data_IF_851040050038
#
_entry.id   IF_851040050038
#
_cell.length_a   1.000
_cell.length_b   1.000
_cell.length_c   1.000
_cell.angle_alpha   90.00
_cell.angle_beta   90.00
_cell.angle_gamma   90.00
#
_symmetry.space_group_name_H-M   'P 1'
#
loop_
_entity.id
_entity.type
_entity.pdbx_description
1 polymer ?
#
# COMPACT_ATOMS: atom_id res chain seq x y z
N UNK A 1 66.40 -30.43 -34.36
CA UNK A 1 66.70 -29.07 -34.33
C UNK A 1 65.22 -28.53 -34.58
N UNK A 2 64.28 -28.57 -34.06
CA UNK A 2 63.05 -27.58 -33.35
C UNK A 2 62.14 -27.27 -33.66
N UNK A 3 61.14 -27.85 -33.34
CA UNK A 3 59.77 -27.67 -33.44
C UNK A 3 59.50 -26.75 -32.90
N UNK A 4 58.79 -25.60 -33.16
CA UNK A 4 58.64 -24.92 -32.50
C UNK A 4 57.11 -24.78 -31.20
N UNK A 5 57.92 -24.16 -30.02
CA UNK A 5 57.34 -24.59 -29.42
C UNK A 5 55.76 -23.55 -29.32
N UNK A 6 54.69 -23.70 -29.64
CA UNK A 6 53.70 -23.05 -29.23
C UNK A 6 53.16 -22.31 -28.08
N UNK A 7 52.73 -21.06 -27.56
CA UNK A 7 52.28 -20.38 -26.43
C UNK A 7 51.48 -20.97 -25.86
N UNK A 8 51.80 -21.81 -25.06
CA UNK A 8 51.02 -22.53 -24.07
C UNK A 8 49.93 -20.90 -22.85
N UNK A 9 49.27 -20.92 -23.33
CA UNK A 9 48.39 -19.73 -22.61
C UNK A 9 48.46 -20.38 -20.67
N UNK A 10 48.49 -19.65 -20.02
CA UNK A 10 48.51 -20.04 -18.29
C UNK A 10 47.93 -21.11 -17.73
N UNK A 11 46.93 -21.86 -18.86
CA UNK A 11 45.57 -22.25 -18.20
C UNK A 11 46.02 -23.56 -18.37
N UNK A 12 47.07 -24.46 -19.24
CA UNK A 12 47.48 -25.49 -19.36
C UNK A 12 46.07 -26.09 -20.69
N UNK A 13 45.56 -24.96 -21.06
CA UNK A 13 44.36 -25.33 -22.52
C UNK A 13 45.17 -25.19 -23.77
N UNK A 14 44.97 -26.05 -24.48
CA UNK A 14 45.06 -26.02 -26.23
C UNK A 14 43.95 -25.47 -26.80
N UNK A 15 43.75 -23.85 -26.37
CA UNK A 15 42.76 -23.24 -26.86
C UNK A 15 42.48 -23.34 -28.38
N UNK A 16 43.79 -23.03 -29.68
CA UNK A 16 43.56 -23.52 -31.24
C UNK A 16 43.35 -24.74 -31.20
N UNK A 17 43.10 -25.90 -30.81
CA UNK A 17 43.00 -27.26 -30.88
C UNK A 17 41.51 -27.72 -30.69
N UNK A 18 41.75 -27.28 -28.96
CA UNK A 18 40.24 -27.16 -28.51
C UNK A 18 38.66 -26.44 -29.72
N UNK A 19 39.31 -25.29 -30.10
CA UNK A 19 38.30 -24.93 -30.97
C UNK A 19 37.90 -25.53 -32.11
N UNK A 20 39.01 -26.05 -32.85
CA UNK A 20 38.85 -26.60 -33.95
C UNK A 20 38.35 -27.94 -33.83
N UNK A 21 38.23 -28.74 -32.44
CA UNK A 21 37.87 -29.85 -32.52
C UNK A 21 36.07 -29.63 -32.20
N UNK A 22 35.81 -28.64 -31.11
CA UNK A 22 34.86 -28.69 -30.36
C UNK A 22 33.67 -27.43 -30.91
N UNK A 23 34.47 -26.33 -31.75
CA UNK A 23 33.45 -25.41 -32.44
C UNK A 23 33.25 -25.61 -33.36
N UNK A 24 32.37 -26.51 -33.39
CA UNK A 24 31.76 -27.12 -34.72
C UNK A 24 30.09 -27.39 -34.76
N UNK A 25 29.53 -26.52 -35.75
CA UNK A 25 27.83 -26.37 -35.69
C UNK A 25 27.29 -27.36 -34.79
N UNK A 26 27.57 -28.52 -35.25
CA UNK A 26 26.74 -29.81 -35.19
C UNK A 26 27.29 -30.30 -33.56
N UNK A 27 28.35 -29.57 -32.97
CA UNK A 27 28.32 -29.72 -31.51
C UNK A 27 27.78 -28.63 -30.68
N UNK A 28 27.71 -27.94 -31.22
CA UNK A 28 27.22 -26.50 -30.38
C UNK A 28 25.80 -26.77 -29.36
N UNK A 29 24.73 -27.84 -29.95
CA UNK A 29 23.56 -27.69 -28.91
C UNK A 29 24.24 -28.73 -27.76
N UNK A 30 24.86 -29.41 -28.23
CA UNK A 30 25.53 -30.51 -27.21
C UNK A 30 26.53 -29.94 -26.23
N UNK A 31 27.31 -28.66 -26.60
CA UNK A 31 28.04 -27.88 -25.96
C UNK A 31 27.68 -27.14 -25.10
N UNK A 32 26.13 -26.61 -25.16
CA UNK A 32 25.38 -25.67 -24.48
C UNK A 32 24.30 -26.61 -23.35
N UNK A 33 24.32 -28.20 -23.62
CA UNK A 33 23.74 -28.85 -22.64
C UNK A 33 24.99 -29.08 -21.81
N UNK A 34 26.23 -29.36 -21.87
CA UNK A 34 27.41 -29.53 -21.35
C UNK A 34 27.60 -28.75 -20.73
N UNK A 35 27.51 -27.23 -21.11
CA UNK A 35 27.94 -26.19 -20.11
C UNK A 35 26.77 -25.80 -19.19
N UNK A 36 25.44 -25.97 -19.47
CA UNK A 36 23.93 -26.34 -18.66
C UNK A 36 24.18 -27.16 -17.34
N UNK A 37 24.39 -28.31 -17.99
CA UNK A 37 24.80 -29.37 -16.85
C UNK A 37 25.99 -29.23 -15.99
N UNK A 38 27.14 -28.05 -15.83
CA UNK A 38 28.07 -28.13 -15.48
C UNK A 38 27.96 -27.12 -14.72
N UNK A 39 26.80 -25.75 -14.83
CA UNK A 39 26.97 -24.37 -14.53
C UNK A 39 25.29 -25.14 -13.59
N UNK A 40 24.38 -26.47 -13.77
CA UNK A 40 23.22 -26.93 -12.53
C UNK A 40 23.78 -27.28 -11.54
N UNK A 41 25.38 -27.36 -11.20
CA UNK A 41 26.01 -28.19 -10.32
C UNK A 41 26.71 -29.79 -10.70
N UNK A 42 27.34 -30.01 -11.82
CA UNK A 42 28.10 -30.95 -12.03
C UNK A 42 27.48 -32.19 -12.74
N UNK A 43 26.20 -32.27 -13.38
CA UNK A 43 25.60 -33.04 -13.65
C UNK A 43 26.58 -34.33 -14.34
N UNK A 44 26.28 -35.80 -14.18
CA UNK A 44 27.74 -36.58 -14.64
C UNK A 44 26.86 -37.12 -15.88
N UNK A 45 26.06 -37.28 -16.02
CA UNK A 45 25.52 -36.94 -17.60
C UNK A 45 24.53 -36.26 -18.15
N UNK A 46 24.40 -35.94 -19.41
CA UNK A 46 23.53 -34.71 -20.34
C UNK A 46 23.22 -35.94 -21.84
N UNK A 47 21.64 -35.55 -21.65
CA UNK A 47 20.98 -35.99 -22.47
C UNK A 47 20.46 -34.85 -23.71
N UNK A 48 20.84 -35.20 -24.72
CA UNK A 48 20.05 -34.38 -26.19
C UNK A 48 19.13 -35.00 -26.97
N UNK A 49 17.55 -34.28 -26.35
CA UNK A 49 16.45 -35.21 -27.38
C UNK A 49 16.62 -34.86 -28.73
N UNK A 50 16.08 -35.97 -29.40
CA UNK A 50 15.79 -35.94 -31.15
C UNK A 50 16.80 -35.27 -31.62
N UNK A 51 18.70 -35.68 -31.75
CA UNK A 51 19.52 -35.81 -32.35
C UNK A 51 19.75 -35.76 -33.29
N UNK A 52 20.14 -35.18 -34.22
CA UNK A 52 20.58 -35.29 -35.85
C UNK A 52 21.54 -35.83 -36.00
N UNK A 53 21.20 -36.75 -37.20
CA UNK A 53 22.15 -37.57 -37.46
C UNK A 53 23.77 -37.03 -37.36
N UNK A 54 23.63 -35.69 -38.19
CA UNK A 54 25.09 -34.90 -38.05
C UNK A 54 25.60 -34.85 -36.71
N UNK A 55 25.21 -34.66 -35.54
CA UNK A 55 24.83 -34.45 -33.93
C UNK A 55 25.47 -35.70 -33.36
N UNK A 56 24.99 -36.72 -34.05
CA UNK A 56 25.06 -38.05 -33.55
C UNK A 56 26.68 -38.78 -33.39
N UNK A 57 26.81 -37.99 -35.25
CA UNK A 57 28.16 -38.75 -36.04
C UNK A 57 29.41 -37.90 -35.47
N UNK A 58 28.96 -36.58 -35.11
CA UNK A 58 30.00 -35.52 -34.84
C UNK A 58 30.35 -36.46 -33.11
N UNK A 59 29.55 -36.49 -32.30
CA UNK A 59 29.78 -36.73 -31.07
C UNK A 59 30.63 -38.12 -31.49
N UNK A 60 29.98 -39.21 -31.98
CA UNK A 60 30.45 -40.46 -31.42
C UNK A 60 31.73 -40.50 -32.06
N UNK A 61 32.14 -40.26 -33.50
CA UNK A 61 33.33 -39.60 -33.79
C UNK A 61 34.14 -38.86 -32.83
N UNK A 62 33.81 -37.73 -31.99
CA UNK A 62 34.63 -37.23 -30.83
C UNK A 62 35.01 -38.30 -29.54
N UNK A 63 34.00 -38.91 -29.33
CA UNK A 63 34.40 -39.93 -28.38
C UNK A 63 35.43 -41.28 -28.72
N UNK A 64 35.35 -41.20 -29.71
CA UNK A 64 35.57 -42.36 -30.35
C UNK A 64 34.70 -44.09 -30.45
N UNK A 65 33.47 -43.67 -30.48
CA UNK A 65 32.86 -44.54 -30.23
C UNK A 65 32.09 -45.55 -31.21
N UNK A 66 31.69 -46.65 -31.34
CA UNK A 66 30.49 -47.36 -32.43
C UNK A 66 29.27 -46.18 -32.47
N UNK A 67 28.40 -46.29 -33.71
CA UNK A 67 27.49 -45.46 -34.13
C UNK A 67 26.22 -45.87 -33.41
N UNK A 68 25.49 -44.42 -32.44
CA UNK A 68 24.60 -44.79 -31.85
C UNK A 68 23.42 -44.29 -32.49
N UNK A 69 22.16 -44.86 -31.95
CA UNK A 69 21.18 -45.21 -32.43
C UNK A 69 19.92 -45.23 -31.10
N UNK A 70 18.92 -43.98 -31.26
CA UNK A 70 17.49 -43.86 -31.10
C UNK A 70 17.06 -42.95 -31.13
N UNK A 71 16.07 -42.67 -29.75
CA UNK A 71 15.44 -41.04 -29.65
C UNK A 71 16.22 -39.99 -28.84
N UNK A 72 17.14 -40.39 -27.98
CA UNK A 72 17.72 -39.42 -27.22
C UNK A 72 19.57 -40.12 -27.24
N UNK A 73 20.26 -38.85 -27.55
CA UNK A 73 21.58 -39.28 -27.00
C UNK A 73 22.01 -38.79 -25.25
N UNK A 74 22.58 -39.91 -24.70
CA UNK A 74 22.96 -39.75 -23.43
C UNK A 74 24.75 -39.98 -23.68
N UNK A 75 25.13 -38.61 -23.03
CA UNK A 75 26.81 -37.65 -23.08
C UNK A 75 27.21 -37.96 -21.70
N UNK A 76 28.02 -38.99 -21.09
CA UNK A 76 28.75 -38.65 -20.01
C UNK A 76 30.30 -37.65 -19.70
N UNK A 77 29.64 -37.10 -19.23
CA UNK A 77 30.57 -35.59 -18.52
C UNK A 77 31.88 -36.26 -18.71
N UNK A 78 31.90 -37.61 -17.77
CA UNK A 78 33.51 -37.96 -17.03
C UNK A 78 34.21 -38.85 -18.57
N UNK A 79 33.51 -38.62 -19.27
CA UNK A 79 33.57 -39.94 -20.75
C UNK A 79 34.37 -38.73 -21.68
N UNK A 80 34.02 -37.06 -21.94
CA UNK A 80 33.93 -36.46 -22.62
C UNK A 80 35.26 -36.11 -21.79
N UNK A 81 35.43 -35.51 -20.43
CA UNK A 81 36.57 -35.42 -19.64
C UNK A 81 37.75 -35.72 -19.90
N UNK A 82 37.76 -37.26 -19.55
CA UNK A 82 38.69 -38.25 -20.40
C UNK A 82 39.19 -38.29 -21.62
N UNK A 83 38.50 -38.16 -22.41
CA UNK A 83 38.51 -37.82 -24.08
C UNK A 83 39.56 -36.60 -24.09
N UNK A 84 39.55 -35.57 -23.19
CA UNK A 84 40.03 -34.19 -23.88
C UNK A 84 41.38 -34.32 -22.75
N UNK A 85 41.23 -35.21 -22.10
CA UNK A 85 42.51 -35.32 -21.18
C UNK A 85 43.47 -35.90 -21.57
N UNK A 86 42.85 -37.46 -22.69
CA UNK A 86 43.64 -38.43 -23.59
C UNK A 86 44.25 -37.61 -24.33
N UNK A 87 43.62 -36.52 -25.11
CA UNK A 87 43.85 -35.49 -26.08
C UNK A 87 44.83 -34.60 -25.58
N UNK A 88 45.70 -34.26 -24.70
CA UNK A 88 46.40 -33.14 -24.07
C UNK A 88 45.09 -31.52 -24.62
N UNK A 89 44.20 -31.67 -24.46
CA UNK A 89 43.30 -30.59 -24.77
C UNK A 89 43.16 -29.81 -23.69
N UNK A 90 42.46 -30.64 -22.26
CA UNK A 90 42.36 -29.54 -21.26
C UNK A 90 42.57 -30.30 -20.43
N UNK A 91 43.06 -29.67 -18.93
CA UNK A 91 43.37 -30.89 -17.48
C UNK A 91 41.78 -31.13 -17.34
N UNK A 92 40.95 -30.64 -17.16
CA UNK A 92 39.22 -30.99 -17.00
C UNK A 92 38.63 -29.86 -17.67
N UNK A 93 37.08 -30.76 -17.75
CA UNK A 93 36.13 -30.57 -19.09
C UNK A 93 35.87 -29.13 -18.66
N UNK A 94 36.07 -28.67 -17.04
CA UNK A 94 35.15 -27.09 -16.71
C UNK A 94 36.19 -25.98 -17.49
N UNK A 95 37.59 -26.25 -17.54
CA UNK A 95 38.61 -25.35 -17.82
C UNK A 95 37.58 -25.48 -18.97
N UNK A 96 38.09 -26.52 -20.27
CA UNK A 96 38.10 -26.41 -21.42
C UNK A 96 36.76 -25.95 -21.86
N UNK A 97 35.14 -25.97 -21.24
CA UNK A 97 34.37 -25.19 -21.45
C UNK A 97 34.25 -23.70 -20.97
N UNK A 98 35.24 -23.31 -20.07
CA UNK A 98 35.41 -21.78 -20.02
C UNK A 98 36.21 -21.27 -20.99
N UNK A 99 37.21 -21.58 -21.36
CA UNK A 99 37.86 -21.47 -22.96
C UNK A 99 37.33 -21.05 -24.23
N UNK A 100 35.89 -22.08 -24.06
CA UNK A 100 35.37 -21.86 -25.02
C UNK A 100 34.48 -20.93 -25.08
N UNK A 101 33.66 -20.72 -24.02
CA UNK A 101 32.22 -19.97 -23.82
C UNK A 101 32.04 -19.06 -22.47
N UNK A 102 33.17 -19.10 -22.27
CA UNK A 102 33.83 -17.45 -21.00
C UNK A 102 33.22 -18.36 -19.73
N UNK A 103 33.02 -17.49 -18.56
CA UNK A 103 33.37 -17.81 -17.35
C UNK A 103 31.64 -18.82 -16.97
N UNK A 104 31.82 -20.15 -16.27
CA UNK A 104 30.61 -20.72 -15.77
C UNK A 104 29.73 -20.25 -15.33
N UNK A 105 28.77 -20.11 -15.07
CA UNK A 105 27.54 -19.03 -14.26
C UNK A 105 27.53 -20.37 -13.14
N UNK A 106 27.21 -19.89 -11.57
CA UNK A 106 26.41 -21.03 -10.81
C UNK A 106 25.45 -20.54 -10.27
N UNK A 107 24.26 -21.28 -10.74
CA UNK A 107 22.61 -20.65 -10.42
C UNK A 107 22.10 -20.80 -8.90
N UNK A 108 23.09 -22.11 -8.59
CA UNK A 108 22.99 -22.50 -7.10
C UNK A 108 22.91 -21.23 -6.56
N UNK A 109 24.96 -21.25 -6.16
CA UNK A 109 25.24 -20.24 -5.55
C UNK A 109 24.77 -18.46 -5.56
N UNK A 110 24.28 -18.26 -6.80
CA UNK A 110 23.61 -17.32 -7.32
C UNK A 110 22.51 -16.85 -6.72
N UNK A 111 21.44 -18.27 -6.89
CA UNK A 111 20.47 -18.06 -5.67
C UNK A 111 20.52 -18.14 -4.26
N UNK A 112 21.58 -18.91 -3.42
CA UNK A 112 21.67 -19.04 -2.65
C UNK A 112 22.14 -17.33 -1.92
N UNK A 113 23.45 -16.71 -2.81
CA UNK A 113 23.47 -15.33 -2.13
C UNK A 113 22.69 -14.45 -1.87
N UNK A 114 21.53 -14.66 -3.26
CA UNK A 114 20.20 -13.65 -3.24
C UNK A 114 19.34 -13.98 -2.38
N UNK A 115 19.38 -15.47 -1.99
CA UNK A 115 18.92 -15.42 -0.49
C UNK A 115 18.92 -14.88 0.72
N UNK A 116 20.29 -15.18 1.45
CA UNK A 116 20.94 -14.72 2.11
C UNK A 116 21.50 -12.98 1.75
N UNK A 117 21.49 -12.53 0.61
CA UNK A 117 21.17 -10.94 0.71
C UNK A 117 19.45 -10.31 0.96
N UNK A 118 18.49 -11.41 0.52
CA UNK A 118 17.17 -11.04 1.35
C UNK A 118 17.05 -10.68 2.66
N UNK A 119 17.67 -12.59 3.25
CA UNK A 119 17.57 -12.27 4.47
C UNK A 119 18.66 -10.92 5.12
N UNK A 120 19.26 -10.91 5.15
CA UNK A 120 20.08 -9.58 5.33
C UNK A 120 19.21 -8.39 5.86
N UNK A 121 18.50 -8.11 4.37
CA UNK A 121 17.92 -6.95 4.15
C UNK A 121 16.94 -6.57 5.37
N UNK A 122 16.14 -7.65 6.06
CA UNK A 122 15.00 -7.86 7.13
C UNK A 122 15.67 -7.69 8.17
N UNK A 123 16.83 -8.19 8.53
CA UNK A 123 17.93 -8.75 9.33
C UNK A 123 18.27 -7.27 9.95
N UNK A 124 18.40 -6.34 8.82
CA UNK A 124 19.52 -5.07 9.44
C UNK A 124 18.39 -4.09 9.87
N UNK A 125 17.08 -4.14 9.43
CA UNK A 125 16.16 -3.32 9.93
C UNK A 125 15.41 -3.76 10.89
N UNK A 126 15.60 -5.00 11.55
CA UNK A 126 14.91 -5.57 12.49
C UNK A 126 14.48 -4.91 13.52
N UNK A 127 16.08 -4.37 14.10
CA UNK A 127 16.17 -3.78 15.82
C UNK A 127 15.98 -2.40 15.57
N UNK A 128 15.37 -1.44 14.60
CA UNK A 128 15.16 0.02 14.30
C UNK A 128 13.42 -0.45 14.09
N UNK A 129 12.60 -1.38 13.33
CA UNK A 129 11.69 -1.54 13.09
C UNK A 129 10.65 -2.14 14.37
N UNK A 130 11.51 -2.25 15.36
CA UNK A 130 11.16 -2.81 16.77
C UNK A 130 10.79 -1.85 17.63
N UNK A 131 11.76 -0.94 17.64
CA UNK A 131 12.07 0.39 18.44
C UNK A 131 10.93 1.12 17.78
N UNK A 132 10.34 1.48 16.54
CA UNK A 132 9.32 1.95 16.40
C UNK A 132 7.98 1.82 16.26
N UNK A 133 7.91 0.33 16.55
CA UNK A 133 6.68 -0.92 16.63
C UNK A 133 6.11 -1.00 15.76
N UNK A 134 7.12 -1.17 14.07
CA UNK A 134 6.86 -1.64 13.07
C UNK A 134 7.44 -3.08 13.12
N UNK A 135 7.45 -3.72 13.48
CA UNK A 135 7.80 -5.14 13.73
C UNK A 135 6.66 -6.12 12.57
N UNK A 136 5.46 -5.70 13.18
CA UNK A 136 4.25 -6.65 12.28
C UNK A 136 4.61 -5.93 11.17
N UNK A 137 4.80 -4.75 10.60
CA UNK A 137 4.46 -4.38 9.02
C UNK A 137 5.83 -4.69 8.63
N UNK A 138 6.88 -5.06 9.02
CA UNK A 138 7.88 -5.51 8.49
C UNK A 138 7.51 -7.16 8.31
N UNK A 139 7.43 -8.04 8.93
CA UNK A 139 6.67 -9.04 8.97
C UNK A 139 6.22 -9.37 7.69
N UNK A 140 5.11 -8.24 7.79
CA UNK A 140 3.88 -8.44 6.66
C UNK A 140 4.18 -7.94 5.47
N UNK A 141 5.47 -7.30 5.13
CA UNK A 141 6.19 -6.97 3.71
C UNK A 141 7.00 -8.05 3.34
N UNK A 142 7.60 -8.59 4.15
CA UNK A 142 8.22 -10.23 3.72
C UNK A 142 7.72 -11.30 3.35
N UNK A 143 6.30 -11.44 3.87
CA UNK A 143 5.29 -12.76 3.63
C UNK A 143 4.91 -11.89 2.42
N UNK A 144 4.65 -10.53 2.05
CA UNK A 144 3.81 -10.62 0.90
C UNK A 144 4.54 -10.06 -0.36
N UNK A 145 5.56 -10.25 -0.34
CA UNK A 145 6.98 -9.99 -0.66
C UNK A 145 6.62 -8.54 -2.11
N UNK A 146 5.82 -7.41 -1.15
CA UNK A 146 5.80 -6.35 -1.29
C UNK A 146 6.93 -5.18 -2.45
N UNK A 147 8.28 -5.59 -1.06
CA UNK A 147 9.68 -4.83 -0.89
C UNK A 147 10.04 -5.87 -2.17
N UNK A 148 9.78 -6.93 -2.44
CA UNK A 148 10.40 -7.80 -3.47
C UNK A 148 10.40 -7.02 -4.81
N UNK A 149 8.53 -6.81 -4.94
CA UNK A 149 8.39 -6.12 -6.22
C UNK A 149 8.49 -4.74 -6.23
N UNK A 150 8.65 -3.99 -5.38
CA UNK A 150 8.75 -2.41 -5.25
C UNK A 150 10.43 -2.75 -6.32
N UNK A 151 11.50 -3.53 -5.29
CA UNK A 151 12.53 -3.41 -5.67
C UNK A 151 13.33 -3.84 -7.13
N UNK A 152 11.90 -4.70 -7.39
CA UNK A 152 12.47 -5.55 -8.94
C UNK A 152 13.55 -6.67 -8.84
N UNK A 153 13.29 -7.35 -7.17
CA UNK A 153 14.21 -8.18 -7.03
C UNK A 153 15.83 -8.06 -6.61
N UNK A 154 16.20 -6.87 -6.79
CA UNK A 154 17.23 -6.23 -6.01
C UNK A 154 17.34 -5.64 -4.62
N UNK A 155 18.40 -6.79 -3.96
CA UNK A 155 18.29 -6.59 -2.79
C UNK A 155 18.52 -5.54 -1.78
N UNK A 156 19.91 -4.75 -2.88
CA UNK A 156 20.45 -3.38 -2.53
C UNK A 156 19.45 -2.29 -2.56
N UNK A 157 18.63 -2.06 -3.46
CA UNK A 157 17.51 -1.03 -3.58
C UNK A 157 16.47 -1.30 -2.60
N UNK A 158 15.81 -2.92 -2.09
CA UNK A 158 15.25 -3.03 -1.17
C UNK A 158 15.68 -2.82 0.28
N UNK A 159 17.11 -2.53 0.40
CA UNK A 159 17.91 -2.04 1.74
C UNK A 159 17.58 -0.73 1.64
N UNK A 160 18.00 0.25 0.65
CA UNK A 160 17.83 1.17 1.05
C UNK A 160 16.29 2.18 0.84
N UNK A 161 15.02 1.25 -0.04
CA UNK A 161 13.67 1.45 0.32
C UNK A 161 13.35 1.78 1.83
N UNK A 162 13.44 0.48 2.24
CA UNK A 162 13.06 -0.21 3.32
C UNK A 162 13.80 1.32 4.48
N UNK A 163 15.18 1.54 4.26
CA UNK A 163 16.09 1.94 5.15
C UNK A 163 14.89 3.40 5.23
N UNK A 164 14.70 3.47 3.99
CA UNK A 164 14.45 5.16 3.52
C UNK A 164 12.78 5.05 4.32
N UNK A 165 11.87 4.23 4.23
CA UNK A 165 11.02 4.17 4.35
C UNK A 165 10.95 4.34 6.23
N UNK A 166 11.59 3.78 7.04
CA UNK A 166 12.02 3.53 8.61
C UNK A 166 12.57 4.71 9.04
N UNK A 167 12.79 5.57 7.98
CA UNK A 167 13.46 7.30 8.36
C UNK A 167 12.50 8.07 8.09
N UNK A 168 11.48 7.50 7.35
CA UNK A 168 10.25 8.98 6.89
C UNK A 168 9.46 8.39 8.36
N UNK A 169 9.55 7.22 9.50
CA UNK A 169 8.50 6.97 10.13
C UNK A 169 9.14 7.72 11.45
N UNK A 170 10.54 7.62 11.60
CA UNK A 170 11.18 7.95 12.58
C UNK A 170 10.49 9.41 13.18
N UNK A 171 10.40 10.01 11.36
CA UNK A 171 10.12 11.09 11.58
C UNK A 171 8.74 11.52 12.08
N UNK A 172 7.58 10.52 12.03
CA UNK A 172 6.10 10.65 12.64
C UNK A 172 6.19 10.68 13.96
N UNK A 173 4.85 11.12 14.62
CA UNK A 173 3.82 12.26 14.09
C UNK A 173 4.59 13.53 13.50
N UNK A 174 4.18 14.28 12.48
CA UNK A 174 4.22 15.58 12.54
C UNK A 174 2.93 16.56 12.72
N UNK A 175 3.12 18.02 12.71
CA UNK A 175 2.35 19.15 13.19
C UNK A 175 2.19 19.94 11.83
N UNK A 176 1.52 19.21 10.93
CA UNK A 176 0.83 20.06 10.05
C UNK A 176 2.37 20.77 8.96
N UNK A 177 3.25 19.64 8.75
CA UNK A 177 4.45 19.42 7.83
C UNK A 177 3.63 19.35 6.68
N UNK A 178 4.35 19.95 5.41
CA UNK A 178 3.89 19.58 4.28
C UNK A 178 4.57 17.84 3.58
N UNK A 179 3.54 17.07 2.93
CA UNK A 179 4.40 16.08 2.55
C UNK A 179 5.44 16.30 1.71
N UNK A 180 5.52 17.40 0.56
CA UNK A 180 6.96 17.72 0.28
C UNK A 180 8.14 17.75 0.60
N UNK A 181 8.01 18.62 2.16
CA UNK A 181 8.66 19.01 2.82
C UNK A 181 9.65 17.85 3.75
N UNK A 182 8.40 17.35 3.87
CA UNK A 182 8.95 15.43 4.98
C UNK A 182 9.38 14.84 3.93
N UNK A 183 9.05 14.59 2.45
CA UNK A 183 9.86 14.11 1.58
C UNK A 183 11.19 14.89 1.09
N UNK A 184 11.46 16.02 0.54
CA UNK A 184 13.09 16.31 0.73
C UNK A 184 13.48 16.39 1.98
N UNK A 185 13.46 16.64 3.27
CA UNK A 185 13.95 16.59 4.58
C UNK A 185 14.65 14.94 4.59
N UNK A 186 13.73 14.18 4.52
CA UNK A 186 13.96 12.57 4.57
C UNK A 186 14.53 12.06 3.81
N UNK A 187 14.28 12.39 2.75
CA UNK A 187 14.65 11.69 1.28
C UNK A 187 15.88 12.80 0.28
N UNK A 188 16.05 13.63 0.70
CA UNK A 188 16.43 14.64 -0.28
C UNK A 188 15.61 15.06 -1.54
N UNK A 189 14.71 14.38 -1.63
CA UNK A 189 13.39 14.72 -3.41
C UNK A 189 12.31 15.21 -2.42
N UNK A 190 11.88 16.50 -2.86
CA UNK A 190 9.95 16.65 -2.53
C UNK A 190 9.66 15.67 -3.30
N UNK A 191 9.06 14.94 -3.78
CA UNK A 191 8.67 14.15 -4.92
C UNK A 191 8.73 12.46 -4.28
N UNK A 192 9.84 12.62 -3.55
CA UNK A 192 9.82 11.12 -2.78
C UNK A 192 8.66 10.43 -1.89
N UNK A 193 8.33 11.09 -1.28
CA UNK A 193 7.00 10.48 -0.70
C UNK A 193 5.75 11.09 -1.73
N UNK A 194 5.38 11.09 -2.83
CA UNK A 194 3.90 11.51 -4.16
C UNK A 194 3.89 10.58 -4.25
N UNK A 195 2.52 10.26 -4.56
CA UNK A 195 1.94 9.01 -5.40
C UNK A 195 2.54 7.97 -6.37
N UNK A 196 2.72 6.48 -6.24
CA UNK A 196 3.16 5.73 -6.86
C UNK A 196 4.43 5.52 -6.70
N UNK A 197 5.25 6.34 -5.78
CA UNK A 197 6.37 6.24 -5.03
C UNK A 197 6.58 5.07 -4.16
N UNK A 198 7.46 4.38 -4.77
CA UNK A 198 7.88 3.00 -3.55
C UNK A 198 7.82 3.30 -2.13
N UNK A 199 8.66 4.04 -1.66
CA UNK A 199 8.85 5.04 -0.44
C UNK A 199 7.40 5.28 0.53
N UNK A 200 6.70 5.96 -0.94
CA UNK A 200 5.61 6.41 -0.09
C UNK A 200 4.51 5.16 0.34
N UNK A 201 5.00 4.09 -0.89
CA UNK A 201 3.71 2.73 -0.61
C UNK A 201 3.74 2.15 0.61
N UNK A 202 5.40 2.20 0.84
CA UNK A 202 5.77 1.27 1.96
C UNK A 202 5.27 2.11 3.32
N UNK A 203 5.70 3.20 3.41
CA UNK A 203 5.14 4.32 4.48
C UNK A 203 3.57 4.30 4.68
N UNK A 204 2.82 3.97 3.99
CA UNK A 204 1.57 3.94 3.75
C UNK A 204 0.89 2.63 4.25
N UNK A 205 1.92 1.60 4.12
CA UNK A 205 1.37 0.69 3.97
C UNK A 205 1.31 -0.10 5.91
N UNK A 206 2.43 0.89 6.18
CA UNK A 206 2.72 1.25 8.08
C UNK A 206 1.94 1.66 8.43
N UNK A 207 1.27 3.14 7.89
CA UNK A 207 0.44 3.67 8.55
C UNK A 207 -1.23 2.85 8.79
N UNK A 208 -1.12 2.36 7.75
CA UNK A 208 -2.57 1.51 7.30
C UNK A 208 -2.31 -0.06 8.37
N UNK A 209 -1.89 0.03 9.38
CA UNK A 209 -1.48 -1.28 9.64
C UNK A 209 -2.90 -2.24 10.17
N UNK A 210 -4.38 -1.39 10.29
CA UNK A 210 -5.60 -2.22 10.33
C UNK A 210 -6.06 -2.15 9.16
N UNK A 211 -5.88 -1.97 7.80
CA UNK A 211 -6.17 -2.21 7.16
C UNK A 211 -7.40 -1.48 6.15
N UNK A 212 -7.70 -0.61 6.76
CA UNK A 212 -8.79 0.73 6.61
C UNK A 212 -8.23 1.37 5.40
N UNK A 213 -10.06 1.34 4.79
CA UNK A 213 -9.85 1.81 3.40
C UNK A 213 -9.60 3.51 3.83
N UNK A 214 -8.78 4.23 3.86
CA UNK A 214 -8.41 5.55 3.92
C UNK A 214 -8.21 5.96 2.50
N UNK A 215 -8.77 7.28 2.03
CA UNK A 215 -7.77 7.93 0.89
C UNK A 215 -6.32 8.17 1.48
N UNK A 216 -5.69 8.12 0.39
CA UNK A 216 -4.47 8.30 0.68
C UNK A 216 -3.79 9.84 1.32
N UNK A 217 -4.67 10.74 1.57
CA UNK A 217 -4.60 12.14 1.87
C UNK A 217 -5.03 11.90 3.59
N UNK A 218 -5.82 11.28 3.84
CA UNK A 218 -6.33 10.98 5.49
C UNK A 218 -5.09 10.07 6.12
N UNK A 219 -4.36 9.11 5.16
CA UNK A 219 -3.84 8.71 6.09
C UNK A 219 -2.35 9.33 6.50
N UNK A 220 -1.99 9.78 5.34
CA UNK A 220 -0.95 11.14 5.66
C UNK A 220 -1.28 12.04 6.71
N UNK A 221 -2.38 12.42 7.17
CA UNK A 221 -3.45 13.49 7.87
C UNK A 221 -3.36 13.04 9.34
N UNK A 222 -3.82 11.67 9.47
CA UNK A 222 -3.53 10.78 10.72
C UNK A 222 -1.81 11.16 11.17
N UNK A 223 -1.34 10.72 10.22
CA UNK A 223 0.62 10.89 11.13
C UNK A 223 0.72 12.79 10.97
N UNK A 224 -0.09 13.55 10.55
CA UNK A 224 0.27 14.98 11.29
C UNK A 224 0.79 15.56 9.73
N UNK A 225 0.49 14.57 8.85
CA UNK A 225 1.16 15.93 7.54
C UNK A 225 0.23 16.23 6.39
N UNK A 226 0.56 17.19 6.15
CA UNK A 226 -0.34 18.21 4.85
C UNK A 226 0.22 17.52 3.36
N UNK A 227 -0.71 16.86 2.68
CA UNK A 227 -0.83 16.68 1.23
C UNK A 227 -1.16 18.10 0.99
N UNK A 228 -0.71 18.81 -0.36
CA UNK A 228 -1.60 19.82 -1.19
C UNK A 228 -1.44 21.17 0.05
N UNK A 229 -0.75 21.27 1.25
CA UNK A 229 -0.50 22.37 2.12
C UNK A 229 -1.99 22.19 3.01
N UNK A 230 -3.02 20.88 2.95
CA UNK A 230 -4.30 21.19 4.04
C UNK A 230 -5.34 22.76 3.71
N UNK A 231 -5.24 23.21 2.63
CA UNK A 231 -6.06 24.33 2.32
C UNK A 231 -7.28 23.83 2.27
N UNK A 232 -7.24 22.90 1.21
CA UNK A 232 -8.33 22.64 -0.18
C UNK A 232 -9.27 21.75 1.20
N UNK A 233 -8.35 20.54 1.46
CA UNK A 233 -9.47 19.68 3.10
C UNK A 233 -10.15 20.45 3.46
N UNK A 234 -11.48 20.51 3.45
CA UNK A 234 -12.38 21.41 4.89
C UNK A 234 -13.50 20.59 5.29
N UNK A 235 -13.66 20.98 6.69
CA UNK A 235 -15.05 20.59 7.05
C UNK A 235 -15.69 21.72 7.92
N UNK A 236 -16.75 22.14 7.39
CA UNK A 236 -18.16 22.97 7.80
C UNK A 236 -18.65 22.35 9.20
N UNK A 237 -18.72 23.18 9.90
CA UNK A 237 -19.04 23.18 10.94
C UNK A 237 -19.76 24.24 11.92
N UNK A 238 -20.80 24.04 12.46
CA UNK A 238 -21.82 25.17 13.50
C UNK A 238 -21.40 24.92 14.64
N UNK A 239 -21.72 25.69 15.82
CA UNK A 239 -21.25 25.76 17.23
C UNK A 239 -20.91 25.15 17.35
N UNK A 240 -19.81 24.59 16.93
CA UNK A 240 -18.59 23.85 18.19
C UNK A 240 -18.36 24.44 19.64
N UNK A 241 -17.90 23.84 20.42
CA UNK A 241 -17.51 24.19 21.95
C UNK A 241 -16.18 23.80 22.03
N UNK A 242 -15.12 24.71 22.08
CA UNK A 242 -13.65 24.69 22.04
C UNK A 242 -13.43 25.69 23.96
N UNK A 243 -12.33 24.94 24.33
CA UNK A 243 -11.51 25.44 25.76
C UNK A 243 -10.80 26.88 24.67
N UNK A 244 -10.42 27.79 25.34
CA UNK A 244 -9.95 29.23 25.33
C UNK A 244 -8.46 28.58 24.92
N UNK A 245 -7.74 29.35 23.80
CA UNK A 245 -6.71 28.95 23.45
C UNK A 245 -6.32 29.16 22.24
N UNK A 246 -5.14 29.61 21.64
CA UNK A 246 -5.23 29.21 20.05
C UNK A 246 -5.79 30.87 18.96
N UNK A 247 -4.83 30.07 17.97
CA UNK A 247 -5.54 30.95 17.19
C UNK A 247 -7.36 30.44 16.14
N UNK A 248 -6.78 29.01 15.85
CA UNK A 248 -8.38 28.36 15.73
C UNK A 248 -9.26 27.88 16.47
N UNK A 249 -8.96 27.95 17.63
CA UNK A 249 -9.94 28.30 19.27
C UNK A 249 -11.31 29.54 19.30
N UNK A 250 -9.99 30.62 18.84
CA UNK A 250 -10.78 31.43 19.03
C UNK A 250 -11.68 32.04 17.87
N UNK A 251 -11.05 31.66 16.42
CA UNK A 251 -12.24 31.72 15.25
C UNK A 251 -13.14 31.14 15.62
N UNK A 252 -13.14 29.42 16.14
CA UNK A 252 -14.16 28.84 16.28
C UNK A 252 -14.87 29.26 17.54
N UNK A 253 -14.95 30.04 18.43
CA UNK A 253 -15.44 30.65 19.64
C UNK A 253 -16.42 31.59 18.75
N UNK A 254 -15.45 32.30 18.79
CA UNK A 254 -16.12 33.56 17.65
C UNK A 254 -17.74 33.30 16.60
N UNK A 255 -17.23 32.40 15.96
CA UNK A 255 -18.43 31.79 15.30
C UNK A 255 -19.47 31.00 15.95
N UNK A 256 -18.97 30.17 16.81
CA UNK A 256 -20.42 30.09 17.56
C UNK A 256 -21.17 30.91 18.48
N UNK A 257 -20.11 32.19 19.12
CA UNK A 257 -21.02 33.15 19.81
C UNK A 257 -21.98 33.83 18.96
N UNK A 258 -21.94 33.79 17.37
CA UNK A 258 -22.34 34.32 16.68
C UNK A 258 -23.89 33.20 16.36
N UNK A 259 -23.14 32.05 15.97
CA UNK A 259 -24.18 30.96 14.87
C UNK A 259 -24.04 31.20 13.80
N UNK A 260 -22.71 31.41 13.52
CA UNK A 260 -22.14 31.48 12.13
C UNK A 260 -21.89 30.25 11.69
N UNK A 261 -21.83 29.51 10.80
CA UNK A 261 -21.22 28.37 10.40
C UNK A 261 -19.71 28.62 9.68
N UNK A 262 -19.05 27.72 10.11
CA UNK A 262 -17.29 28.09 9.49
C UNK A 262 -16.96 26.78 8.41
N UNK A 263 -15.86 26.78 8.05
CA UNK A 263 -14.87 26.48 7.27
C UNK A 263 -13.39 26.18 8.27
N UNK A 264 -13.37 24.90 8.74
CA UNK A 264 -11.81 24.32 9.15
C UNK A 264 -11.37 23.67 8.34
N UNK A 265 -9.92 24.56 7.93
CA UNK A 265 -8.81 23.39 7.21
C UNK A 265 -8.68 22.36 7.77
N UNK A 266 -7.98 21.60 7.47
CA UNK A 266 -7.35 20.41 7.86
C UNK A 266 -6.09 21.29 8.30
N UNK A 267 -5.32 22.16 7.90
CA UNK A 267 -4.02 22.70 7.84
C UNK A 267 -4.58 23.33 9.58
N UNK A 268 -5.47 23.69 9.60
CA UNK A 268 -5.78 24.56 11.10
C UNK A 268 -5.87 23.24 12.30
N UNK A 269 -6.54 22.49 11.96
CA UNK A 269 -7.18 21.28 12.76
C UNK A 269 -5.48 20.23 13.08
N UNK A 270 -4.88 20.37 12.11
CA UNK A 270 -3.51 19.73 12.48
C UNK A 270 -1.64 20.96 13.45
N UNK A 271 -2.45 22.12 12.64
CA UNK A 271 -1.04 23.15 13.36
C UNK A 271 -1.64 23.99 14.32
N UNK A 272 -2.43 23.73 14.48
CA UNK A 272 -3.01 24.64 15.93
C UNK A 272 -4.67 23.87 16.39
N UNK A 273 -4.03 22.69 16.91
CA UNK A 273 -5.52 21.77 17.00
C UNK A 273 -6.42 22.19 18.29
N UNK A 274 -7.60 22.99 18.46
CA UNK A 274 -8.17 23.32 19.45
C UNK A 274 -8.49 21.77 20.55
N UNK A 275 -8.68 22.30 21.61
CA UNK A 275 -9.17 21.76 22.83
C UNK A 275 -10.32 21.80 22.51
N UNK A 276 -11.33 20.53 22.54
CA UNK A 276 -12.58 20.60 22.04
C UNK A 276 -13.26 20.24 23.99
N UNK A 277 -14.38 21.31 23.53
CA UNK A 277 -14.90 21.06 24.96
C UNK A 277 -16.14 20.30 25.11
N UNK A 278 -16.16 19.13 26.11
CA UNK A 278 -17.51 18.26 26.51
C UNK A 278 -18.62 18.45 26.07
N UNK A 279 -19.19 18.12 25.52
CA UNK A 279 -21.27 18.36 25.15
C UNK A 279 -21.59 17.16 26.01
N UNK A 280 -22.49 17.49 26.82
CA UNK A 280 -23.72 16.95 27.37
C UNK A 280 -24.97 16.36 26.14
N UNK A 281 -24.84 16.90 25.22
CA UNK A 281 -25.66 15.72 24.35
C UNK A 281 -24.56 15.29 23.21
N UNK A 282 -24.93 14.18 22.15
CA UNK A 282 -23.85 13.99 21.10
C UNK A 282 -23.96 15.38 19.91
N UNK A 283 -22.50 15.37 19.27
CA UNK A 283 -22.42 16.57 18.52
C UNK A 283 -23.28 15.75 17.33
N UNK A 284 -24.00 16.59 16.58
CA UNK A 284 -24.56 16.07 15.40
C UNK A 284 -23.78 15.90 14.06
N UNK A 285 -23.88 15.20 13.16
CA UNK A 285 -23.31 14.85 11.93
C UNK A 285 -24.07 14.40 11.06
N UNK A 286 -24.28 15.46 9.77
CA UNK A 286 -25.16 15.65 8.57
C UNK A 286 -23.97 15.36 7.28
N UNK A 287 -24.38 14.95 6.20
CA UNK A 287 -24.41 15.28 4.99
C UNK A 287 -24.09 16.30 4.17
N UNK A 288 -25.49 17.21 3.94
CA UNK A 288 -25.86 18.12 3.46
C UNK A 288 -25.90 19.88 3.93
N UNK A 289 -24.86 20.17 3.48
CA UNK A 289 -25.08 21.54 4.18
C UNK A 289 -26.12 22.48 3.80
N UNK A 290 -27.09 22.47 3.37
CA UNK A 290 -28.37 23.18 3.51
C UNK A 290 -28.80 23.09 5.12
N UNK A 291 -28.73 21.46 5.36
CA UNK A 291 -29.23 21.09 6.92
C UNK A 291 -28.33 22.62 7.73
N UNK A 292 -27.03 22.52 7.51
CA UNK A 292 -26.16 23.36 8.14
C UNK A 292 -26.76 24.94 8.11
N UNK A 293 -27.54 24.98 6.82
CA UNK A 293 -27.55 26.68 6.51
C UNK A 293 -29.16 26.95 7.62
N UNK A 294 -29.82 25.83 7.23
CA UNK A 294 -30.99 26.13 7.48
C UNK A 294 -30.84 26.11 9.45
N UNK A 295 -30.32 25.41 9.86
CA UNK A 295 -29.77 25.52 11.43
C UNK A 295 -29.40 26.45 11.55
N UNK A 296 -28.81 27.09 10.90
CA UNK A 296 -27.95 28.49 11.53
C UNK A 296 -29.26 29.53 10.82
N UNK A 297 -29.72 29.75 10.28
CA UNK A 297 -30.91 30.79 9.64
C UNK A 297 -32.09 30.80 10.97
N UNK A 298 -32.49 28.93 11.70
CA UNK A 298 -33.30 28.95 12.08
C UNK A 298 -33.51 28.87 13.70
N UNK A 299 -32.16 28.56 14.22
CA UNK A 299 -31.82 28.47 15.65
C UNK A 299 -30.65 29.34 15.90
N UNK A 300 -29.71 29.89 14.89
CA UNK A 300 -28.43 30.53 15.28
C UNK A 300 -27.85 30.25 16.37
N UNK A 301 -27.00 30.84 17.66
CA UNK A 301 -26.23 30.64 18.70
C UNK A 301 -27.13 29.34 19.57
N UNK A 302 -28.28 28.88 19.32
CA UNK A 302 -28.78 28.35 20.15
C UNK A 302 -28.92 26.54 19.54
N UNK A 303 -28.31 26.47 18.18
CA UNK A 303 -28.40 25.63 17.49
C UNK A 303 -27.49 24.84 18.68
N UNK A 304 -27.60 23.27 18.45
CA UNK A 304 -26.78 22.16 18.90
C UNK A 304 -25.19 22.11 18.10
N UNK A 305 -24.28 21.93 18.48
CA UNK A 305 -22.93 21.49 17.62
C UNK A 305 -23.46 20.65 16.39
N UNK A 306 -22.90 21.11 15.34
CA UNK A 306 -23.25 20.53 13.95
C UNK A 306 -21.62 20.68 13.34
N UNK A 307 -21.89 19.07 12.81
CA UNK A 307 -20.58 19.06 11.76
C UNK A 307 -21.30 18.67 9.95
N UNK A 308 -20.69 19.29 9.21
CA UNK A 308 -21.30 18.54 8.16
C UNK A 308 -20.11 18.11 7.08
N UNK A 309 -20.19 16.99 6.62
CA UNK A 309 -19.59 16.12 5.99
C UNK A 309 -19.07 16.51 4.65
N UNK A 310 -20.08 16.95 3.56
CA UNK A 310 -20.30 16.87 1.99
C UNK A 310 -20.11 15.99 1.09
N UNK A 311 -20.89 14.86 1.71
CA UNK A 311 -20.32 13.43 0.77
C UNK A 311 -19.58 12.66 2.00
N UNK A 312 -18.52 12.11 0.66
CA UNK A 312 -17.42 11.51 0.96
C UNK A 312 -16.63 12.33 2.26
N UNK A 313 -16.54 11.65 3.62
CA UNK A 313 -15.35 12.81 4.46
C UNK A 313 -13.97 12.67 4.11
N UNK A 314 -13.53 14.20 3.56
CA UNK A 314 -12.34 14.31 3.46
C UNK A 314 -11.33 14.50 4.80
N UNK A 315 -9.89 14.50 4.61
CA UNK A 315 -8.96 14.63 5.72
C UNK A 315 -9.44 15.59 6.58
N UNK A 316 -9.86 16.42 6.36
CA UNK A 316 -10.23 17.30 7.58
C UNK A 316 -11.07 17.00 8.25
N UNK A 317 -12.71 16.02 7.87
CA UNK A 317 -13.83 15.85 8.29
C UNK A 317 -12.78 14.54 9.21
N UNK A 318 -12.63 13.94 8.64
CA UNK A 318 -11.78 12.49 9.35
C UNK A 318 -10.80 13.17 10.74
N UNK A 319 -9.96 13.80 10.06
CA UNK A 319 -9.16 14.50 11.13
C UNK A 319 -10.11 15.10 12.84
N UNK A 320 -11.11 15.95 12.43
CA UNK A 320 -12.15 16.53 13.03
C UNK A 320 -12.70 15.35 14.12
N UNK A 321 -13.37 14.01 13.09
CA UNK A 321 -13.91 13.30 14.11
C UNK A 321 -13.31 12.66 14.90
N UNK A 322 -12.01 12.32 14.47
CA UNK A 322 -11.02 11.76 15.60
C UNK A 322 -10.19 12.54 16.46
N UNK A 323 -10.11 13.73 16.49
CA UNK A 323 -9.97 14.72 17.74
C UNK A 323 -11.11 14.82 18.51
N UNK A 324 -12.55 15.01 18.05
CA UNK A 324 -14.18 14.73 18.80
C UNK A 324 -13.94 13.42 19.20
N UNK A 325 -13.39 12.19 18.90
CA UNK A 325 -13.44 11.36 20.13
C UNK A 325 -12.30 11.07 20.79
N UNK A 326 -11.64 11.28 20.38
CA UNK A 326 -10.42 11.41 21.11
C UNK A 326 -10.74 12.46 22.49
N UNK A 327 -11.54 13.22 22.09
CA UNK A 327 -11.77 13.80 23.34
C UNK A 327 -13.54 13.50 24.38
N UNK A 328 -13.59 12.17 24.22
CA UNK A 328 -14.13 11.13 24.52
C UNK A 328 -15.87 12.05 24.14
N UNK A 329 -15.99 12.86 23.34
CA UNK A 329 -17.31 13.77 22.74
C UNK A 329 -17.99 12.44 21.78
N UNK A 330 -19.25 12.17 22.32
CA UNK A 330 -20.55 11.25 21.39
C UNK A 330 -20.64 12.32 20.46
N UNK A 331 -20.63 10.95 19.12
CA UNK A 331 -21.07 11.51 17.92
C UNK A 331 -22.51 11.22 17.26
N UNK A 332 -23.29 11.61 16.77
CA UNK A 332 -24.30 10.94 16.13
C UNK A 332 -24.79 11.71 14.48
N UNK A 333 -24.95 10.23 13.65
CA UNK A 333 -24.60 11.09 12.13
C UNK A 333 -26.31 10.69 11.42
N UNK A 334 -26.83 11.58 10.63
CA UNK A 334 -27.60 11.60 9.88
C UNK A 334 -27.19 11.75 8.27
N UNK A 335 -27.43 11.55 7.32
CA UNK A 335 -27.37 11.02 6.03
C UNK A 335 -28.46 11.12 4.81
N UNK A 336 -28.33 10.87 4.02
CA UNK A 336 -29.48 10.44 2.72
C UNK A 336 -29.38 8.96 2.71
N UNK A 337 -30.64 8.99 2.64
CA UNK A 337 -31.37 7.49 2.64
C UNK A 337 -31.14 6.40 0.82
N UNK A 338 -29.72 6.79 0.65
CA UNK A 338 -29.02 5.76 -0.90
C UNK A 338 -28.20 5.34 -0.35
N UNK A 339 -27.69 3.97 -1.20
CA UNK A 339 -26.52 3.12 -0.63
C UNK A 339 -25.42 4.31 -1.09
N UNK A 340 -24.81 5.07 -1.10
CA UNK A 340 -23.75 5.94 -1.15
C UNK A 340 -23.71 6.38 0.33
N UNK A 341 -24.60 6.75 0.82
CA UNK A 341 -25.32 7.70 1.62
C UNK A 341 -25.14 6.64 2.71
N UNK A 342 -25.62 4.87 2.93
CA UNK A 342 -25.68 4.06 3.22
C UNK A 342 -24.04 3.52 3.33
N UNK A 343 -22.98 3.74 2.96
CA UNK A 343 -21.85 3.47 3.19
C UNK A 343 -21.18 4.66 3.63
N UNK A 344 -21.29 5.91 3.37
CA UNK A 344 -21.08 6.64 4.27
C UNK A 344 -20.96 6.72 5.77
N UNK A 345 -22.40 6.09 5.96
CA UNK A 345 -22.76 6.10 7.79
C UNK A 345 -22.23 5.03 7.88
N UNK A 346 -22.07 3.94 7.58
CA UNK A 346 -21.51 2.54 7.90
C UNK A 346 -19.68 3.00 7.76
N UNK A 347 -19.29 3.81 7.62
CA UNK A 347 -18.00 4.20 7.79
C UNK A 347 -18.10 5.12 8.41
N UNK A 348 -18.82 6.70 8.93
CA UNK A 348 -18.76 6.73 10.37
C UNK A 348 -18.88 6.80 11.52
N UNK A 349 -19.65 5.91 11.54
CA UNK A 349 -20.31 5.28 12.61
C UNK A 349 -19.60 4.05 13.04
N UNK A 350 -18.99 3.38 11.99
CA UNK A 350 -17.90 1.91 12.95
C UNK A 350 -16.33 2.68 12.91
N UNK A 351 -16.13 3.79 12.23
CA UNK A 351 -14.89 4.42 12.21
C UNK A 351 -14.76 5.19 13.74
N UNK A 352 -15.82 6.16 14.34
CA UNK A 352 -15.84 6.90 15.07
C UNK A 352 -16.97 6.67 16.03
N UNK A 353 -17.69 5.71 16.11
CA UNK A 353 -18.42 4.93 16.79
C UNK A 353 -19.72 6.13 17.19
N UNK A 354 -19.79 6.96 15.87
CA UNK A 354 -21.27 7.46 15.69
C UNK A 354 -22.23 6.60 16.38
N UNK A 355 -23.89 7.28 16.67
CA UNK A 355 -25.10 6.31 16.79
C UNK A 355 -25.74 6.96 15.91
N UNK A 356 -27.09 6.18 14.80
CA UNK A 356 -27.29 6.20 13.74
C UNK A 356 -28.73 7.83 14.44
N UNK A 357 -28.80 8.51 13.81
CA UNK A 357 -29.74 9.87 14.40
C UNK A 357 -30.81 9.94 12.67
N UNK A 358 -31.58 9.71 13.48
CA UNK A 358 -33.09 9.43 12.32
C UNK A 358 -32.94 8.86 11.23
N UNK A 359 -31.87 7.28 11.49
CA UNK A 359 -31.28 6.63 10.34
C UNK A 359 -31.87 5.50 10.66
N UNK A 360 -32.96 5.20 10.60
CA UNK A 360 -33.28 3.61 11.02
C UNK A 360 -34.10 3.37 10.11
N UNK A 361 -34.86 2.47 9.69
CA UNK A 361 -35.90 1.59 8.62
C UNK A 361 -37.58 2.74 9.00
N UNK A 362 -37.55 2.59 10.55
CA UNK A 362 -38.90 3.27 10.80
C UNK A 362 -38.96 5.03 9.99
N UNK A 363 -38.07 5.35 10.24
CA UNK A 363 -37.21 6.90 9.91
C UNK A 363 -37.56 7.01 8.22
N UNK A 364 -36.78 5.96 7.66
CA UNK A 364 -37.06 5.63 6.08
C UNK A 364 -38.71 5.63 5.58
N UNK A 365 -39.25 4.88 6.49
CA UNK A 365 -40.42 4.45 6.30
C UNK A 365 -42.03 6.04 6.16
N UNK A 366 -40.96 6.75 7.39
CA UNK A 366 -42.29 7.91 7.41
C UNK A 366 -41.49 9.06 6.79
N UNK A 367 -40.47 8.91 6.05
CA UNK A 367 -40.42 10.28 5.19
C UNK A 367 -40.78 10.43 4.22
N UNK A 368 -41.22 11.45 3.43
CA UNK A 368 -41.92 11.27 2.35
C UNK A 368 -41.16 10.96 0.57
N UNK A 369 -41.71 10.59 -0.27
CA UNK A 369 -40.87 10.58 -1.64
C UNK A 369 -40.17 11.63 -2.09
N UNK A 370 -39.00 11.09 -2.16
CA UNK A 370 -38.00 11.81 -3.05
C UNK A 370 -38.69 11.67 -4.77
N UNK A 371 -39.74 10.74 -5.17
CA UNK A 371 -39.84 10.58 -6.82
C UNK A 371 -38.29 10.60 -7.61
N UNK A 372 -37.15 9.94 -6.65
CA UNK A 372 -36.28 9.74 -7.37
C UNK A 372 -35.55 7.87 -6.90
N UNK A 373 -35.46 7.25 -7.97
CA UNK A 373 -35.52 5.82 -7.24
C UNK A 373 -33.60 5.16 -7.24
N UNK A 374 -33.83 4.07 -6.10
CA UNK A 374 -32.58 3.52 -5.73
C UNK A 374 -32.01 3.05 -6.79
N UNK A 375 -30.48 3.06 -7.06
CA UNK A 375 -29.29 2.01 -7.99
C UNK A 375 -29.17 0.59 -7.46
N UNK A 376 -28.98 0.07 -8.29
CA UNK A 376 -28.99 -1.69 -8.04
C UNK A 376 -28.03 -1.80 -7.03
N UNK A 377 -27.22 -1.46 -6.77
CA UNK A 377 -25.82 -1.62 -5.97
C UNK A 377 -26.36 -1.77 -4.48
N UNK A 378 -26.59 -2.21 -3.74
CA UNK A 378 -26.83 -2.61 -2.38
C UNK A 378 -26.07 -2.40 -1.68
N UNK A 379 -26.38 -1.95 -0.09
CA UNK A 379 -25.29 -1.90 1.28
C UNK A 379 -26.06 -1.76 2.19
N UNK A 380 -25.52 -2.92 3.25
CA UNK A 380 -26.14 -3.16 4.15
C UNK A 380 -25.66 -2.31 4.83
N UNK A 381 -27.15 -1.51 5.65
CA UNK A 381 -26.67 -0.74 7.03
C UNK A 381 -26.28 -1.41 8.19
N UNK A 382 -24.97 -1.28 8.70
CA UNK A 382 -24.66 -2.11 9.69
C UNK A 382 -25.22 -1.99 10.97
N UNK A 383 -25.69 -0.75 11.38
CA UNK A 383 -26.52 -0.34 12.69
C UNK A 383 -27.97 -1.16 12.41
N UNK A 384 -28.83 -0.92 11.27
CA UNK A 384 -30.02 -1.35 11.52
C UNK A 384 -29.94 -2.63 10.27
N UNK A 385 -30.61 -3.96 10.36
CA UNK A 385 -30.49 -4.77 9.16
C UNK A 385 -32.14 -4.81 8.56
N UNK A 386 -33.40 -3.86 9.10
CA UNK A 386 -34.17 -3.88 8.42
C UNK A 386 -34.17 -2.75 7.53
N UNK A 387 -33.44 -2.06 7.53
CA UNK A 387 -33.67 -0.48 6.75
C UNK A 387 -33.01 -0.80 5.54
N UNK A 388 -31.98 -1.80 4.75
CA UNK A 388 -31.49 -2.33 3.64
C UNK A 388 -32.99 -2.77 3.09
N UNK A 389 -33.67 -3.91 3.71
CA UNK A 389 -34.79 -4.45 3.05
C UNK A 389 -35.48 -3.45 2.95
N UNK A 390 -35.93 -2.44 3.82
CA UNK A 390 -37.07 -1.53 3.70
C UNK A 390 -36.99 -0.64 2.41
N UNK A 391 -35.58 -0.15 2.31
CA UNK A 391 -35.18 0.94 1.13
C UNK A 391 -35.69 -0.12 0.20
N UNK A 392 -34.84 -1.57 -0.59
CA UNK A 392 -35.09 -2.23 -1.24
C UNK A 392 -36.43 -2.28 -2.04
N UNK A 393 -37.73 -2.92 -1.09
CA UNK A 393 -39.00 -3.11 -1.07
C UNK A 393 -39.53 -1.59 -1.69
N UNK A 394 -39.53 -0.40 -0.85
CA UNK A 394 -39.86 1.19 -1.01
C UNK A 394 -39.14 1.43 -2.53
N UNK A 395 -38.38 1.18 -2.72
CA UNK A 395 -37.22 1.03 -4.28
C UNK A 395 -36.79 3.37 -4.68
N UNK A 396 -37.16 3.77 -3.10
CA UNK A 396 -36.48 5.33 -3.26
C UNK A 396 -35.50 5.78 -2.63
N UNK A 397 -34.77 6.98 -2.91
CA UNK A 397 -34.34 7.07 -2.54
C UNK A 397 -34.66 8.70 -1.29
N UNK A 398 -34.12 8.93 -0.25
CA UNK A 398 -34.71 10.10 1.15
C UNK A 398 -33.70 10.77 0.99
N UNK A 399 -33.29 12.14 0.43
CA UNK A 399 -32.27 13.27 0.56
C UNK A 399 -32.87 14.33 1.75
N UNK A 400 -31.65 14.12 2.30
CA UNK A 400 -31.45 15.00 4.26
C UNK A 400 -32.34 16.05 3.66
N UNK A 401 -32.47 17.02 2.74
CA UNK A 401 -33.99 17.81 2.73
C UNK A 401 -35.03 17.33 3.17
N UNK A 402 -35.42 16.95 2.48
CA UNK A 402 -36.66 16.08 3.05
C UNK A 402 -36.94 16.30 4.24
N UNK A 403 -35.96 15.96 5.33
CA UNK A 403 -36.46 15.71 6.48
C UNK A 403 -35.54 16.76 7.76
N UNK A 404 -35.00 17.86 6.56
CA UNK A 404 -34.93 19.42 7.67
C UNK A 404 -35.53 19.66 9.61
N UNK A 405 -36.59 19.91 8.24
CA UNK A 405 -37.54 20.12 9.32
C UNK A 405 -37.11 19.39 10.87
N UNK A 406 -37.14 18.18 10.46
CA UNK A 406 -37.37 16.89 12.08
C UNK A 406 -35.89 17.18 12.55
N UNK A 407 -34.82 16.98 11.65
CA UNK A 407 -33.92 17.01 12.33
C UNK A 407 -33.18 18.58 13.34
N UNK A 408 -34.15 20.02 12.91
CA UNK A 408 -33.91 21.51 13.61
C UNK A 408 -34.29 21.05 14.82
N UNK A 409 -35.14 20.53 14.65
CA UNK A 409 -36.09 20.15 16.04
C UNK A 409 -35.29 19.52 17.28
N UNK A 410 -34.47 18.67 16.65
CA UNK A 410 -33.56 17.54 17.52
C UNK A 410 -32.27 18.54 17.54
N UNK A 411 -32.17 19.63 16.99
CA UNK A 411 -30.72 20.71 17.13
C UNK A 411 -31.09 21.62 18.10
N UNK A 412 -32.71 22.13 17.98
CA UNK A 412 -32.66 23.06 19.15
C UNK A 412 -32.37 22.63 20.24
N UNK A 413 -31.30 23.44 20.91
CA UNK A 413 -30.78 23.42 22.27
C UNK A 413 -31.65 23.82 23.47
N UNK A 414 -32.75 24.50 23.16
CA UNK A 414 -33.93 25.20 23.84
C UNK A 414 -35.43 24.36 24.43
N UNK A 415 -35.22 22.88 24.02
CA UNK A 415 -35.85 22.14 24.21
C UNK A 415 -35.67 20.97 25.27
N UNK A 416 -34.59 21.08 26.12
CA UNK A 416 -33.49 20.57 26.94
C UNK A 416 -33.63 21.07 27.99
N UNK A 417 -33.52 22.45 28.48
CA UNK A 417 -33.49 23.18 29.26
C UNK A 417 -34.52 23.74 30.39
N UNK A 418 -36.03 23.55 29.93
CA UNK A 418 -37.27 23.83 30.35
C UNK A 418 -37.62 22.80 31.26
N UNK A 419 -37.10 22.93 32.23
CA UNK A 419 -37.66 22.39 33.81
C UNK A 419 -36.95 22.78 35.03
N UNK A 420 -38.05 23.78 35.76
CA UNK A 420 -38.20 24.31 37.25
C UNK A 420 -36.77 25.32 37.63
N UNK A 421 -37.14 26.45 37.14
CA UNK A 421 -36.76 27.65 38.17
C UNK A 421 -38.58 27.92 38.88
N UNK A 422 -39.29 27.43 39.14
CA UNK A 422 -40.34 28.36 39.49
C UNK A 422 -39.90 29.05 40.91
N UNK A 423 -39.69 30.58 41.41
CA UNK A 423 -40.40 31.15 41.77
C UNK A 423 -41.56 32.46 41.77
#
# INVERSE_FOLDING_TARGET
>A
MTRSKACSDPSGVDLPQLRSLLDRPELSRILRAVRTGLERGGAERVSIPDPTEQERRALDELLGRRPSTGARLVLSLGQLEDTLRRADLAQDLRSAVEALGGPLRNPSREREERERGWRRVFDSQGVEAERLGASAWLAALEREGLLKRLAGQDPVLAERLLSQALGVLQCLPQRGKTLSALAAECLGDAHGLDEGRPVATLVRRALNADDQSESSDALWASAGVLVGGGITSSVLALNLRVETGGATASIVDAAAGSGEPIYLTLRQLLRDPPVWAPCATPISICENPAVVAEAANALGPGCAPLICTRGQPSAAVVTLLNQLAAAGIRLRYHGDFDWPGIRIANGIIGRHGAIPWRMGAADYLEAADSGKSLTEDAVAADWDPELGRAMQERGQVIEEERVIRDLLVDLDSGAGGGSRHGR
#
